data_IF_447546943233
#
_entry.id   IF_447546943233
#
_cell.length_a   1.000
_cell.length_b   1.000
_cell.length_c   1.000
_cell.angle_alpha   90.00
_cell.angle_beta   90.00
_cell.angle_gamma   90.00
#
_symmetry.space_group_name_H-M   'P 1'
#
loop_
_entity.id
_entity.type
_entity.pdbx_description
1 polymer ?
#
# COMPACT_ATOMS: atom_id res chain seq x y z
N UNK A 1 42.35 40.25 -28.16
CA UNK A 1 43.51 38.93 -28.24
C UNK A 1 43.17 37.79 -27.95
N UNK A 2 42.40 36.89 -29.73
CA UNK A 2 43.42 35.77 -30.20
C UNK A 2 43.53 34.54 -29.31
N UNK A 3 43.46 33.62 -30.58
CA UNK A 3 43.84 32.14 -29.69
C UNK A 3 42.57 31.32 -29.40
N UNK A 4 42.46 30.54 -29.25
CA UNK A 4 42.30 28.93 -30.45
C UNK A 4 43.13 28.06 -30.16
N UNK A 5 42.41 26.61 -29.77
CA UNK A 5 43.06 25.36 -30.00
C UNK A 5 43.16 24.29 -29.30
N UNK A 6 42.99 23.13 -29.09
CA UNK A 6 42.96 21.20 -28.67
C UNK A 6 42.12 21.31 -27.71
N UNK A 7 41.32 19.96 -27.75
CA UNK A 7 41.87 18.57 -28.84
C UNK A 7 40.60 18.55 -29.40
N UNK A 8 40.24 17.29 -30.11
CA UNK A 8 41.24 16.16 -30.67
C UNK A 8 40.58 15.25 -29.58
N UNK A 9 39.69 14.12 -30.08
CA UNK A 9 39.35 13.80 -31.23
C UNK A 9 38.12 12.29 -31.55
N UNK A 10 37.94 11.56 -31.76
CA UNK A 10 37.47 10.08 -32.14
C UNK A 10 36.00 9.87 -31.30
N UNK A 11 34.69 9.56 -31.91
CA UNK A 11 34.51 8.58 -33.21
C UNK A 11 33.19 8.27 -33.49
N UNK A 12 33.06 8.36 -35.06
CA UNK A 12 32.39 7.42 -35.85
C UNK A 12 31.45 6.75 -35.06
N UNK A 13 29.95 7.70 -35.46
CA UNK A 13 28.85 6.93 -35.28
C UNK A 13 28.25 6.74 -36.55
N UNK A 14 28.08 5.60 -36.95
CA UNK A 14 27.56 4.87 -38.04
C UNK A 14 25.90 5.19 -38.00
N UNK A 15 25.07 5.85 -38.66
CA UNK A 15 23.78 5.65 -39.31
C UNK A 15 23.61 4.69 -40.18
N UNK A 16 22.96 3.50 -39.67
CA UNK A 16 22.26 2.38 -40.25
C UNK A 16 20.69 2.80 -40.69
N UNK A 17 20.38 3.19 -41.91
CA UNK A 17 19.30 3.64 -42.25
C UNK A 17 18.51 2.12 -42.68
N UNK A 18 17.37 1.94 -41.67
CA UNK A 18 16.47 1.40 -42.26
C UNK A 18 15.02 1.84 -42.79
N UNK A 19 15.00 2.59 -43.65
CA UNK A 19 13.96 2.28 -44.29
C UNK A 19 12.75 1.18 -44.39
N UNK A 20 11.54 1.33 -43.42
CA UNK A 20 10.49 0.60 -43.78
C UNK A 20 9.90 1.12 -43.14
N UNK A 21 8.44 2.45 -43.82
CA UNK A 21 7.50 1.65 -44.88
C UNK A 21 6.33 1.28 -43.65
N UNK A 22 5.24 1.95 -43.50
CA UNK A 22 4.09 1.63 -43.69
C UNK A 22 3.10 2.35 -42.51
N UNK A 23 2.10 2.95 -43.14
CA UNK A 23 1.25 3.78 -42.52
C UNK A 23 0.06 3.24 -41.28
N UNK A 24 -0.15 4.50 -40.30
CA UNK A 24 -1.28 4.35 -39.22
C UNK A 24 -0.75 4.15 -37.86
N UNK A 25 -1.27 5.02 -36.64
CA UNK A 25 -1.71 4.51 -35.26
C UNK A 25 -0.82 5.75 -34.60
N UNK A 26 -1.51 6.75 -33.79
CA UNK A 26 -1.57 7.13 -32.56
C UNK A 26 -0.30 7.61 -32.22
N UNK A 27 -0.30 8.78 -31.80
CA UNK A 27 0.62 10.02 -30.92
C UNK A 27 1.10 8.61 -29.75
N UNK A 28 2.20 8.45 -29.12
CA UNK A 28 2.96 8.29 -28.17
C UNK A 28 2.10 8.89 -26.35
N UNK A 29 1.22 7.78 -26.33
CA UNK A 29 0.73 7.83 -24.93
C UNK A 29 1.65 7.64 -24.20
N UNK A 30 2.37 9.00 -23.37
CA UNK A 30 3.47 8.93 -22.38
C UNK A 30 3.21 8.72 -21.22
N UNK A 31 3.20 6.85 -20.88
CA UNK A 31 2.86 5.87 -20.04
C UNK A 31 3.56 6.77 -18.88
N UNK A 32 2.96 7.38 -18.08
CA UNK A 32 3.10 7.76 -16.40
C UNK A 32 3.95 6.02 -16.13
N UNK A 33 5.50 6.39 -16.13
CA UNK A 33 5.54 4.97 -15.26
C UNK A 33 5.17 4.66 -13.85
N UNK A 34 4.55 4.15 -13.51
CA UNK A 34 3.57 3.57 -11.90
C UNK A 34 5.35 3.33 -11.88
N UNK A 35 5.80 4.12 -10.60
CA UNK A 35 7.08 4.15 -9.84
C UNK A 35 6.77 1.97 -9.70
N UNK A 36 8.02 1.20 -9.54
CA UNK A 36 7.59 0.19 -9.18
C UNK A 36 7.69 -0.09 -7.82
N UNK A 37 6.93 0.14 -7.21
CA UNK A 37 7.59 0.09 -5.27
C UNK A 37 7.91 -1.36 -5.23
N UNK A 38 9.19 -1.09 -4.94
CA UNK A 38 9.85 -2.97 -4.95
C UNK A 38 9.01 -3.55 -3.65
N UNK A 39 8.05 -4.59 -3.74
CA UNK A 39 8.17 -5.07 -3.32
C UNK A 39 9.41 -6.14 -2.29
N UNK A 40 9.28 -5.84 -1.10
CA UNK A 40 10.09 -6.45 -0.02
C UNK A 40 9.32 -7.77 -0.26
N UNK A 41 10.11 -8.79 1.09
CA UNK A 41 9.72 -10.11 1.11
C UNK A 41 8.45 -10.74 1.56
N UNK A 42 7.92 -11.19 0.97
CA UNK A 42 6.64 -11.73 1.69
C UNK A 42 6.43 -12.43 3.21
N UNK A 43 5.87 -11.44 3.96
CA UNK A 43 5.43 -12.05 4.98
C UNK A 43 4.49 -12.88 5.59
N UNK A 44 4.56 -13.83 6.45
CA UNK A 44 4.05 -15.03 6.86
C UNK A 44 3.48 -14.92 8.47
N UNK A 45 2.18 -14.92 8.54
CA UNK A 45 1.68 -14.84 10.14
C UNK A 45 0.50 -15.78 10.13
N UNK A 46 0.22 -16.33 11.70
CA UNK A 46 -0.75 -17.27 11.52
C UNK A 46 -0.34 -19.12 11.31
N UNK A 47 0.93 -18.78 11.49
CA UNK A 47 1.59 -20.44 11.11
C UNK A 47 1.28 -20.72 9.53
N UNK A 48 1.58 -19.82 8.27
CA UNK A 48 1.25 -19.47 7.41
C UNK A 48 -0.10 -19.69 6.04
N UNK A 49 -0.94 -19.64 7.32
CA UNK A 49 -2.45 -18.90 7.05
C UNK A 49 -2.02 -17.65 6.45
N UNK A 50 -1.84 -16.86 6.69
CA UNK A 50 -2.25 -15.67 6.32
C UNK A 50 -0.26 -15.03 5.82
N UNK A 51 -0.94 -14.36 4.44
CA UNK A 51 0.66 -13.92 3.76
C UNK A 51 0.20 -12.70 2.67
N UNK A 52 1.17 -11.80 3.18
CA UNK A 52 1.50 -10.50 2.35
C UNK A 52 3.06 -9.95 1.85
N UNK A 53 2.67 -9.04 1.03
CA UNK A 53 3.84 -8.29 0.59
C UNK A 53 3.56 -7.08 1.32
N UNK A 54 4.80 -6.36 1.71
CA UNK A 54 5.34 -5.08 2.04
C UNK A 54 5.91 -4.41 1.04
N UNK A 55 5.64 -3.05 1.00
CA UNK A 55 6.69 -2.34 -0.07
C UNK A 55 8.28 -2.25 1.04
N UNK A 56 9.64 -2.69 0.10
CA UNK A 56 10.83 -2.88 0.60
C UNK A 56 11.09 -2.00 2.06
N UNK A 57 10.73 -0.98 1.75
CA UNK A 57 11.13 0.43 2.81
C UNK A 57 10.52 -0.01 4.31
N UNK A 58 9.80 -1.00 4.27
CA UNK A 58 9.22 -1.77 5.77
C UNK A 58 9.60 -2.54 6.06
N UNK A 59 9.65 -2.36 7.36
CA UNK A 59 10.31 -3.34 8.20
C UNK A 59 9.40 -3.38 9.78
N UNK A 60 9.74 -4.90 10.27
CA UNK A 60 9.00 -5.20 11.49
C UNK A 60 9.61 -4.34 13.03
N UNK A 61 8.83 -3.97 13.48
CA UNK A 61 8.39 -2.91 14.66
C UNK A 61 8.08 -3.53 15.52
N UNK A 62 7.13 -4.85 15.77
CA UNK A 62 6.84 -5.83 16.97
C UNK A 62 7.48 -6.19 18.03
N UNK A 63 7.08 -5.58 19.04
CA UNK A 63 8.21 -5.07 20.06
C UNK A 63 8.65 -4.61 20.56
N UNK A 64 8.69 -3.56 19.55
CA UNK A 64 9.73 -2.45 20.03
C UNK A 64 8.46 -1.15 20.30
N UNK A 65 7.49 -1.33 20.28
CA UNK A 65 6.33 -0.68 20.81
C UNK A 65 5.81 -0.91 22.34
N UNK A 66 6.11 -1.69 22.59
CA UNK A 66 5.72 -2.15 24.24
C UNK A 66 5.93 -3.39 24.34
N UNK A 67 5.11 -4.06 25.85
CA UNK A 67 4.62 -5.38 25.65
C UNK A 67 3.63 -5.98 24.37
N UNK A 68 4.62 -6.65 23.71
CA UNK A 68 3.75 -6.89 22.65
C UNK A 68 2.47 -8.16 23.04
N UNK A 69 1.46 -8.08 22.91
CA UNK A 69 0.86 -8.85 22.38
C UNK A 69 0.90 -9.94 21.33
N UNK A 70 1.10 -11.16 21.29
CA UNK A 70 1.48 -12.16 20.47
C UNK A 70 0.76 -11.78 19.58
N UNK A 71 -0.65 -11.31 19.39
CA UNK A 71 -1.66 -11.12 18.19
C UNK A 71 -1.66 -9.88 17.21
N UNK A 72 -0.32 -8.72 17.79
CA UNK A 72 -0.21 -7.75 17.12
C UNK A 72 1.28 -7.50 16.27
N UNK A 73 1.20 -7.34 15.09
CA UNK A 73 2.33 -7.85 13.90
C UNK A 73 2.36 -5.98 13.68
N UNK A 74 3.32 -5.27 13.89
CA UNK A 74 3.50 -3.66 13.74
C UNK A 74 4.86 -4.08 12.31
N UNK A 75 4.59 -3.25 11.29
CA UNK A 75 5.43 -2.58 10.12
C UNK A 75 5.52 -1.76 9.83
N UNK A 76 6.70 -0.86 10.10
CA UNK A 76 6.67 0.82 8.92
C UNK A 76 7.91 0.59 8.65
N UNK A 77 8.31 2.09 8.07
CA UNK A 77 9.20 2.69 7.38
C UNK A 77 10.28 3.03 8.71
N UNK A 78 11.28 3.20 7.89
CA UNK A 78 12.05 4.07 9.23
C UNK A 78 11.27 5.50 10.37
N UNK A 79 10.74 6.27 9.12
CA UNK A 79 9.51 7.57 9.80
C UNK A 79 9.03 7.56 10.70
N UNK A 80 8.19 5.77 10.51
CA UNK A 80 6.86 5.88 11.28
C UNK A 80 5.75 6.37 10.55
N UNK A 81 6.07 7.09 9.34
CA UNK A 81 4.80 7.36 8.62
C UNK A 81 4.00 6.41 8.02
N UNK A 82 4.80 6.05 7.09
CA UNK A 82 3.53 4.28 6.77
C UNK A 82 3.93 3.47 7.55
N UNK A 83 2.92 2.84 8.49
CA UNK A 83 2.34 1.51 8.61
C UNK A 83 1.79 0.68 8.23
N UNK A 84 2.27 -0.40 8.66
CA UNK A 84 0.81 -2.07 8.53
C UNK A 84 0.99 -2.24 9.90
N UNK A 85 -0.35 -2.90 10.12
CA UNK A 85 -0.64 -3.38 11.50
C UNK A 85 -1.19 -4.34 11.37
N UNK A 86 -0.82 -5.38 12.24
CA UNK A 86 -2.10 -6.79 11.85
C UNK A 86 -2.17 -7.29 13.52
N UNK A 87 -3.69 -7.34 13.53
CA UNK A 87 -3.79 -7.57 14.98
C UNK A 87 -4.84 -9.43 14.88
N UNK A 88 -4.83 -10.08 15.49
CA UNK A 88 -5.74 -11.14 15.34
C UNK A 88 -6.36 -11.59 16.68
N UNK A 89 -7.69 -11.01 16.89
CA UNK A 89 -8.41 -11.08 17.88
C UNK A 89 -8.92 -12.29 18.09
N UNK A 90 -9.66 -12.68 19.07
CA UNK A 90 -10.86 -13.37 19.46
C UNK A 90 -11.95 -13.43 18.03
N UNK A 91 -12.48 -13.98 17.59
CA UNK A 91 -13.80 -14.47 17.00
C UNK A 91 -15.04 -13.93 17.24
N UNK A 92 -15.79 -13.03 16.52
CA UNK A 92 -17.20 -12.10 17.06
C UNK A 92 -18.23 -12.71 16.33
N UNK A 93 -19.47 -12.79 16.89
CA UNK A 93 -20.84 -12.92 16.07
C UNK A 93 -21.21 -12.23 15.15
N UNK A 94 -20.97 -10.42 15.84
CA UNK A 94 -21.03 -9.56 14.86
C UNK A 94 -20.34 -9.76 13.17
N UNK A 95 -21.27 -8.88 12.26
CA UNK A 95 -21.24 -9.49 11.08
C UNK A 95 -19.92 -8.38 10.59
N UNK A 96 -19.18 -8.89 9.73
CA UNK A 96 -17.60 -7.48 9.49
C UNK A 96 -17.94 -6.30 9.04
N UNK A 97 -19.07 -6.16 8.01
CA UNK A 97 -19.89 -4.34 7.48
C UNK A 97 -20.39 -3.47 9.48
N UNK A 98 -20.88 -4.66 10.05
CA UNK A 98 -21.20 -4.20 11.75
C UNK A 98 -20.00 -3.13 12.37
N UNK A 99 -18.94 -4.31 12.20
CA UNK A 99 -17.68 -4.01 12.91
C UNK A 99 -16.80 -2.85 12.20
N UNK A 100 -17.25 -2.65 10.83
CA UNK A 100 -16.59 -1.84 9.62
C UNK A 100 -17.00 -0.36 10.30
N UNK A 101 -18.21 -0.07 10.33
CA UNK A 101 -19.29 1.08 10.77
C UNK A 101 -18.29 1.69 11.73
N UNK A 102 -18.89 0.47 12.78
CA UNK A 102 -18.28 0.53 14.73
C UNK A 102 -16.36 1.85 14.48
N UNK A 103 -16.02 0.99 13.88
CA UNK A 103 -14.79 1.53 13.51
C UNK A 103 -14.97 2.91 12.76
N UNK A 104 -15.35 2.77 11.68
CA UNK A 104 -15.53 4.44 11.33
C UNK A 104 -16.20 5.15 12.14
N UNK A 105 -16.83 5.09 13.04
CA UNK A 105 -17.75 6.07 13.94
C UNK A 105 -16.85 6.55 15.31
N UNK A 106 -16.09 5.33 15.62
CA UNK A 106 -14.87 5.51 16.37
C UNK A 106 -13.55 6.46 15.46
N UNK A 107 -13.23 6.25 14.13
CA UNK A 107 -12.29 7.40 13.43
C UNK A 107 -13.15 8.58 13.81
N UNK A 108 -14.25 8.83 13.57
CA UNK A 108 -14.86 10.06 13.20
C UNK A 108 -15.08 11.02 14.42
N UNK A 109 -15.17 9.85 15.76
CA UNK A 109 -15.54 10.61 16.77
C UNK A 109 -14.09 11.34 17.08
N UNK A 110 -13.04 10.31 16.78
CA UNK A 110 -11.64 11.43 16.79
C UNK A 110 -11.35 12.35 15.87
N UNK A 111 -11.59 12.42 14.12
CA UNK A 111 -11.70 13.43 13.51
C UNK A 111 -13.05 14.01 12.97
N UNK A 112 -13.85 14.74 13.32
CA UNK A 112 -14.89 15.24 12.95
C UNK A 112 -14.99 15.53 11.21
N UNK A 113 -13.19 15.60 10.66
CA UNK A 113 -13.35 15.73 9.36
C UNK A 113 -13.08 14.62 8.29
N UNK A 114 -13.06 13.51 8.88
CA UNK A 114 -13.06 12.16 7.91
C UNK A 114 -13.53 11.76 6.70
N UNK A 115 -13.07 11.19 6.19
CA UNK A 115 -13.64 11.20 4.65
C UNK A 115 -13.38 10.03 4.42
N UNK A 116 -14.69 9.61 4.64
CA UNK A 116 -14.58 7.66 3.89
C UNK A 116 -14.87 7.92 2.36
N UNK A 117 -13.88 7.11 2.21
CA UNK A 117 -13.09 6.71 0.73
C UNK A 117 -13.85 5.45 0.02
N UNK A 118 -14.15 4.18 0.69
CA UNK A 118 -15.02 2.99 0.42
C UNK A 118 -15.36 2.37 1.57
N UNK A 119 -16.38 1.45 2.14
CA UNK A 119 -16.43 1.09 2.76
C UNK A 119 -17.75 -0.59 2.50
N UNK A 120 -17.08 -1.45 2.25
CA UNK A 120 -17.44 -2.50 1.09
C UNK A 120 -16.86 -3.52 1.55
N UNK A 121 -17.69 -4.49 1.19
CA UNK A 121 -17.14 -6.01 1.19
C UNK A 121 -16.64 -6.49 -0.07
N UNK A 122 -15.61 -6.95 0.00
CA UNK A 122 -14.63 -7.68 -0.81
C UNK A 122 -14.16 -9.17 -1.24
N UNK A 123 -13.92 -9.79 -2.17
CA UNK A 123 -13.68 -10.86 -2.57
C UNK A 123 -12.33 -11.07 -2.76
N UNK A 124 -11.35 -11.85 -1.63
CA UNK A 124 -9.95 -12.01 -1.67
C UNK A 124 -9.86 -13.44 -1.69
N UNK A 125 -9.37 -14.48 -2.64
CA UNK A 125 -8.91 -15.30 -3.36
C UNK A 125 -10.09 -16.49 -2.43
N UNK A 126 -11.29 -16.37 -2.62
CA UNK A 126 -12.49 -17.58 -1.60
C UNK A 126 -12.85 -16.78 -0.33
N UNK A 127 -12.39 -15.63 0.13
CA UNK A 127 -12.89 -15.50 1.35
C UNK A 127 -13.72 -14.00 0.92
N UNK A 128 -14.79 -13.39 2.11
CA UNK A 128 -15.56 -12.19 1.81
C UNK A 128 -14.40 -11.83 2.91
N UNK A 129 -14.20 -10.46 2.48
CA UNK A 129 -13.18 -9.99 3.91
C UNK A 129 -14.18 -8.53 3.48
N UNK A 130 -13.93 -7.13 4.70
CA UNK A 130 -14.63 -5.75 4.61
C UNK A 130 -13.47 -4.97 4.49
N UNK A 131 -13.44 -4.19 3.46
CA UNK A 131 -12.15 -2.78 3.37
C UNK A 131 -13.30 -1.40 3.40
N UNK A 132 -12.50 -0.72 4.67
CA UNK A 132 -12.68 0.78 5.43
C UNK A 132 -11.58 1.58 4.80
N UNK A 133 -11.80 2.59 4.04
CA UNK A 133 -11.11 3.14 3.41
C UNK A 133 -11.46 4.63 3.69
N UNK A 134 -10.43 5.22 4.45
CA UNK A 134 -10.74 6.98 5.08
C UNK A 134 -9.77 7.30 4.98
N UNK A 135 -9.62 8.88 4.50
CA UNK A 135 -8.49 9.82 4.80
C UNK A 135 -8.60 10.81 6.00
N UNK A 136 -7.71 10.22 6.99
CA UNK A 136 -8.04 11.29 8.54
C UNK A 136 -7.03 12.01 8.33
N UNK A 137 -7.28 13.27 8.88
CA UNK A 137 -6.47 14.40 9.34
C UNK A 137 -6.60 14.65 10.76
N UNK A 138 -5.33 14.53 11.23
CA UNK A 138 -4.69 14.58 12.83
C UNK A 138 -3.49 15.92 12.64
N UNK A 139 -3.73 16.87 13.37
CA UNK A 139 -2.99 18.00 13.71
C UNK A 139 -2.44 18.36 12.67
N UNK A 140 -2.87 18.36 11.53
CA UNK A 140 -2.31 19.38 10.07
C UNK A 140 -1.90 18.13 9.83
N UNK A 141 -2.07 17.21 9.49
CA UNK A 141 -1.12 15.73 8.97
C UNK A 141 -2.55 14.95 8.50
N UNK A 142 -2.43 14.63 7.04
CA UNK A 142 -3.29 14.09 6.48
C UNK A 142 -2.89 12.64 6.18
N UNK A 143 -3.26 11.56 6.59
CA UNK A 143 -2.90 10.26 6.25
C UNK A 143 -4.37 9.50 5.63
N UNK A 144 -3.94 8.57 4.43
CA UNK A 144 -4.74 7.41 3.84
C UNK A 144 -4.98 6.33 4.94
N UNK A 145 -5.66 5.75 5.56
CA UNK A 145 -5.94 4.63 5.93
C UNK A 145 -6.71 3.14 5.16
N UNK A 146 -6.03 2.25 5.42
CA UNK A 146 -6.75 1.02 5.14
C UNK A 146 -7.43 0.28 5.71
N UNK A 147 -8.53 -0.12 6.42
CA UNK A 147 -8.84 -0.90 6.93
C UNK A 147 -9.40 -2.45 6.26
N UNK A 148 -8.75 -3.44 6.60
CA UNK A 148 -8.79 -4.91 6.15
C UNK A 148 -9.82 -6.05 7.42
N UNK A 149 -10.83 -5.87 7.50
CA UNK A 149 -11.40 -7.04 8.39
C UNK A 149 -11.72 -8.37 8.03
N UNK A 150 -11.79 -8.94 8.38
CA UNK A 150 -11.68 -10.74 8.22
C UNK A 150 -12.31 -11.91 8.76
N UNK A 151 -12.72 -12.62 8.69
CA UNK A 151 -12.53 -14.01 9.90
C UNK A 151 -12.07 -15.49 9.56
N UNK A 152 -10.76 -15.41 10.22
CA UNK A 152 -10.25 -16.18 9.42
C UNK A 152 -9.70 -17.57 10.43
N UNK A 153 -10.18 -19.09 10.19
CA UNK A 153 -9.71 -20.00 11.71
C UNK A 153 -10.41 -19.92 12.52
N UNK A 154 -11.69 -19.02 12.84
CA UNK A 154 -12.73 -19.04 14.15
C UNK A 154 -11.37 -17.74 14.61
N UNK A 155 -11.01 -16.91 14.15
CA UNK A 155 -10.10 -15.79 14.70
C UNK A 155 -10.79 -14.52 13.86
N UNK A 156 -10.99 -13.24 14.39
CA UNK A 156 -10.94 -12.18 13.60
C UNK A 156 -9.56 -11.41 13.56
N UNK A 157 -9.58 -11.11 11.99
CA UNK A 157 -8.52 -10.73 11.55
C UNK A 157 -8.48 -9.32 11.14
N UNK A 158 -7.85 -8.24 11.57
CA UNK A 158 -7.37 -6.74 11.39
C UNK A 158 -6.59 -6.37 10.37
N UNK A 159 -6.39 -5.94 9.87
CA UNK A 159 -5.12 -5.27 8.78
C UNK A 159 -5.49 -3.90 8.89
N UNK A 160 -4.32 -2.90 9.02
CA UNK A 160 -4.58 -1.64 9.22
C UNK A 160 -3.24 -0.90 8.02
N UNK A 161 -3.98 -0.31 7.46
CA UNK A 161 -2.51 0.00 6.23
C UNK A 161 -2.78 2.04 6.98
N UNK A 162 -1.62 2.62 6.93
CA UNK A 162 -1.33 4.20 7.24
C UNK A 162 -0.24 4.49 6.69
N UNK A 163 -0.33 5.13 5.64
CA UNK A 163 -0.07 5.85 4.48
C UNK A 163 -0.10 7.46 4.57
N UNK A 164 1.00 8.26 3.92
CA UNK A 164 1.29 9.75 4.03
C UNK A 164 0.13 10.21 2.93
N UNK A 165 -1.04 10.72 3.12
CA UNK A 165 -1.95 11.51 1.65
C UNK A 165 -1.26 12.89 1.26
N UNK A 166 -0.39 13.20 1.34
CA UNK A 166 0.07 14.51 0.66
C UNK A 166 -0.59 14.55 -1.24
N UNK A 167 -0.18 12.79 -1.55
CA UNK A 167 -0.71 12.46 -2.81
C UNK A 167 -1.71 10.89 -2.43
N UNK A 168 -3.09 11.21 -2.04
CA UNK A 168 -4.12 10.54 -2.37
C UNK A 168 -4.10 9.56 -2.94
N UNK A 169 -3.59 9.75 -4.71
CA UNK A 169 -3.69 8.39 -5.52
C UNK A 169 -3.06 7.75 -4.97
N UNK A 170 -1.87 8.02 -4.86
CA UNK A 170 -0.29 7.49 -4.65
C UNK A 170 -0.66 6.47 -3.44
N UNK A 171 -1.05 6.51 -2.43
CA UNK A 171 -1.18 6.49 -0.97
C UNK A 171 -2.27 5.37 -1.46
N UNK A 172 -3.46 5.66 -1.90
CA UNK A 172 -4.51 4.41 -2.03
C UNK A 172 -3.90 3.33 -3.31
N UNK A 173 -3.29 3.91 -4.35
CA UNK A 173 -2.92 2.87 -4.76
C UNK A 173 -1.76 1.77 -3.62
N UNK A 174 -1.03 2.19 -3.13
CA UNK A 174 -0.09 1.55 -2.66
C UNK A 174 -0.70 0.69 -1.54
N UNK A 175 -2.05 1.04 -0.91
CA UNK A 175 -2.57 0.40 0.09
C UNK A 175 -3.30 -1.03 -0.64
N UNK A 176 -3.66 -0.68 -2.04
CA UNK A 176 -4.45 -1.64 -2.65
C UNK A 176 -3.28 -2.71 -3.19
N UNK A 177 -2.11 -2.01 -3.25
CA UNK A 177 -1.11 -3.05 -3.61
C UNK A 177 -1.11 -4.20 -2.19
N UNK A 178 -1.08 -3.74 -1.13
CA UNK A 178 -0.45 -4.66 -0.52
C UNK A 178 -1.87 -4.98 -0.10
N UNK A 179 -2.65 -4.96 0.13
CA UNK A 179 -3.74 -5.58 0.50
C UNK A 179 -3.91 -7.01 -1.00
N UNK A 180 -3.84 -6.40 -1.93
CA UNK A 180 -4.27 -7.09 -3.27
C UNK A 180 -2.77 -8.78 -3.04
N UNK A 181 -2.24 -8.55 -2.13
CA UNK A 181 -1.17 -9.84 -2.04
C UNK A 181 -1.05 -10.08 -1.37
N UNK A 182 -2.65 -10.22 -0.27
CA UNK A 182 -3.01 -10.96 0.90
C UNK A 182 -3.34 -12.53 -0.03
N UNK A 183 -2.63 -13.53 0.85
CA UNK A 183 -3.38 -14.62 0.86
C UNK A 183 -3.86 -15.45 2.24
N UNK A 184 -4.91 -15.78 2.00
CA UNK A 184 -5.28 -16.49 2.84
C UNK A 184 -5.27 -17.91 2.72
N UNK A 185 -4.91 -19.01 3.45
CA UNK A 185 -5.52 -20.26 3.36
C UNK A 185 -6.22 -20.99 4.05
#
# INVERSE_FOLDING_TARGET
MRNLVKYAGIGLLVMGLAACDNNDTKASAESAAAESQASGQPISLMDGKLSFSLPADMTDQSGKLGTQANNMHVYSDPTGQKAVIVIVGDNTDEALPVLANRLLEQQRSRDPQLQVVTNKSIELKGHTLQQLDSIISAKGQTAYSSIVLGKVDNQLLTIQVTLPADNQQKAQTTAENIINTLVIK
#
